data_IF_100079261831
#
_entry.id   IF_100079261831
#
_cell.length_a   1.000
_cell.length_b   1.000
_cell.length_c   1.000
_cell.angle_alpha   90.00
_cell.angle_beta   90.00
_cell.angle_gamma   90.00
#
_symmetry.space_group_name_H-M   'P 1'
#
loop_
_entity.id
_entity.type
_entity.pdbx_description
1 polymer ?
#
# COMPACT_ATOMS: atom_id res chain seq x y z
N UNK A 1 -6.72 7.10 -3.52
CA UNK A 1 -5.58 6.94 -3.34
C UNK A 1 -5.41 4.88 -4.10
N UNK A 2 -4.43 5.32 -5.43
CA UNK A 2 -4.26 4.34 -6.23
C UNK A 2 -2.55 3.72 -5.95
N UNK A 3 -2.84 2.40 -5.91
CA UNK A 3 -1.74 1.60 -5.87
C UNK A 3 -0.11 2.15 -6.54
N UNK A 4 -0.57 2.55 -7.71
CA UNK A 4 0.19 2.79 -8.56
C UNK A 4 1.19 4.47 -7.65
N UNK A 5 0.63 5.12 -7.28
CA UNK A 5 0.59 6.47 -6.92
C UNK A 5 0.82 6.29 -5.38
N UNK A 6 0.94 5.58 -4.79
CA UNK A 6 1.18 4.83 -3.40
C UNK A 6 2.71 4.54 -3.61
N UNK A 7 2.88 3.62 -4.58
CA UNK A 7 4.28 3.02 -4.52
C UNK A 7 5.09 3.93 -5.57
N UNK A 8 5.42 4.54 -5.93
CA UNK A 8 5.88 5.62 -6.56
C UNK A 8 6.74 6.26 -5.45
N UNK A 9 5.12 6.96 -4.51
CA UNK A 9 6.02 7.67 -3.00
C UNK A 9 6.93 6.85 -2.07
N UNK A 10 6.26 5.42 -2.28
CA UNK A 10 6.97 4.82 -1.12
C UNK A 10 8.70 4.50 -1.58
N UNK A 11 8.72 4.03 -2.86
CA UNK A 11 9.62 3.74 -3.66
C UNK A 11 10.71 5.00 -3.62
N UNK A 12 10.08 6.48 -3.57
CA UNK A 12 10.69 7.74 -3.27
C UNK A 12 11.35 8.04 -1.87
N UNK A 13 10.29 7.74 -1.23
CA UNK A 13 11.16 7.90 0.15
C UNK A 13 11.77 6.87 0.94
N UNK A 14 11.82 5.65 0.12
CA UNK A 14 12.82 4.72 0.57
C UNK A 14 13.80 4.82 -0.42
N UNK A 15 13.99 5.67 -1.17
CA UNK A 15 15.14 5.64 -1.97
C UNK A 15 16.03 4.58 -2.69
N UNK A 16 14.67 3.56 -2.73
CA UNK A 16 15.20 2.66 -3.79
C UNK A 16 14.66 2.92 -5.11
N UNK A 17 14.96 2.15 -6.04
CA UNK A 17 14.75 1.50 -7.70
C UNK A 17 13.30 0.71 -7.80
N UNK A 18 12.75 1.09 -9.04
CA UNK A 18 11.37 0.63 -9.59
C UNK A 18 11.97 -1.20 -9.80
N UNK A 19 13.36 -0.97 -9.88
CA UNK A 19 14.00 -2.35 -9.95
C UNK A 19 14.31 -3.32 -9.24
N UNK A 20 14.28 -2.45 -7.83
CA UNK A 20 14.67 -3.53 -6.57
C UNK A 20 13.08 -3.83 -6.35
N UNK A 21 12.30 -2.90 -6.33
CA UNK A 21 10.94 -3.29 -5.83
C UNK A 21 10.52 -4.94 -6.88
N UNK A 22 10.81 -4.62 -7.97
CA UNK A 22 10.50 -5.61 -8.58
C UNK A 22 11.27 -6.98 -8.50
N UNK A 23 12.02 -7.23 -8.66
CA UNK A 23 13.14 -8.26 -8.08
C UNK A 23 12.58 -8.37 -6.52
N UNK A 24 11.74 -8.30 -5.47
CA UNK A 24 11.31 -8.24 -4.53
C UNK A 24 10.22 -8.80 -4.68
N UNK A 25 9.04 -8.30 -5.54
CA UNK A 25 7.93 -9.15 -6.20
C UNK A 25 7.66 -9.69 -6.79
N UNK A 26 8.50 -10.65 -7.55
CA UNK A 26 8.98 -11.23 -8.95
C UNK A 26 8.22 -11.26 -10.11
N UNK A 27 8.39 -9.67 -9.99
CA UNK A 27 8.16 -9.26 -11.67
C UNK A 27 9.10 -8.81 -11.92
N UNK A 28 9.39 -8.81 -13.97
CA UNK A 28 9.74 -7.88 -14.40
C UNK A 28 10.24 -6.34 -13.92
N UNK A 29 10.73 -5.63 -14.68
CA UNK A 29 10.75 -3.94 -14.30
C UNK A 29 9.80 -3.74 -15.49
N UNK A 30 9.67 -3.93 -16.55
CA UNK A 30 8.87 -4.08 -17.41
C UNK A 30 7.51 -4.28 -17.41
N UNK A 31 7.24 -5.60 -16.75
CA UNK A 31 6.21 -5.83 -15.63
C UNK A 31 5.34 -4.75 -14.81
N UNK A 32 6.44 -4.93 -13.90
CA UNK A 32 6.40 -3.51 -12.87
C UNK A 32 6.33 -2.17 -13.49
N UNK A 33 6.45 -1.53 -14.49
CA UNK A 33 6.74 -0.51 -15.22
C UNK A 33 5.05 -0.65 -15.85
N UNK A 34 4.51 -1.69 -16.53
CA UNK A 34 3.24 -1.38 -17.11
C UNK A 34 2.46 -1.37 -15.81
N UNK A 35 2.23 -2.25 -14.79
CA UNK A 35 1.39 -2.37 -13.42
C UNK A 35 0.97 -0.41 -13.42
N UNK A 36 2.60 0.37 -12.95
CA UNK A 36 2.45 1.41 -12.37
C UNK A 36 2.24 2.44 -13.11
N UNK A 37 1.72 2.19 -14.63
CA UNK A 37 1.32 3.11 -15.68
C UNK A 37 -0.10 2.60 -15.87
N UNK A 38 -1.06 1.58 -15.39
CA UNK A 38 -1.94 0.94 -15.27
C UNK A 38 -2.22 0.13 -16.56
N UNK A 39 -1.61 -0.20 -17.74
CA UNK A 39 -1.42 -1.06 -18.82
C UNK A 39 -1.65 -1.78 -18.27
N UNK A 40 -1.51 -2.53 -17.32
CA UNK A 40 -1.72 -4.28 -16.89
C UNK A 40 -2.33 -4.06 -15.46
N UNK A 41 -3.18 -5.25 -14.87
CA UNK A 41 -3.61 -5.62 -13.40
C UNK A 41 -3.07 -6.60 -13.48
N UNK A 42 -3.00 -6.72 -12.06
CA UNK A 42 -2.46 -7.74 -10.89
C UNK A 42 -3.55 -8.43 -10.65
N UNK A 43 -3.22 -10.31 -11.14
CA UNK A 43 -4.03 -10.88 -10.62
C UNK A 43 -4.40 -10.77 -8.81
N UNK A 44 -5.61 -11.49 -8.15
CA UNK A 44 -6.18 -10.78 -7.08
C UNK A 44 -5.21 -12.25 -6.56
N UNK A 45 -4.59 -13.50 -6.81
CA UNK A 45 -3.83 -14.61 -6.52
C UNK A 45 -2.79 -13.94 -5.99
N UNK A 46 -2.13 -12.77 -6.99
CA UNK A 46 -0.67 -12.17 -6.62
C UNK A 46 -1.14 -11.37 -5.86
N UNK A 47 -1.59 -10.59 -5.41
CA UNK A 47 -2.04 -9.44 -4.19
C UNK A 47 -0.80 -9.79 -3.43
N UNK A 48 -1.82 -10.99 -2.54
CA UNK A 48 -0.93 -10.93 -1.33
C UNK A 48 0.84 -11.11 -1.12
N UNK A 49 1.07 -11.48 -2.04
CA UNK A 49 2.38 -12.22 -2.39
C UNK A 49 3.19 -10.31 -2.80
N UNK A 50 2.85 -9.98 -3.80
CA UNK A 50 3.48 -8.67 -4.07
C UNK A 50 3.02 -7.47 -2.93
N UNK A 51 1.99 -7.43 -1.99
CA UNK A 51 1.67 -6.99 -0.72
C UNK A 51 3.29 -6.92 -0.34
N UNK A 52 3.41 -8.54 0.48
CA UNK A 52 4.38 -8.96 1.34
C UNK A 52 5.74 -8.80 0.86
N UNK A 53 6.31 -8.80 -0.21
CA UNK A 53 7.23 -8.43 -0.94
C UNK A 53 7.78 -7.07 -0.72
N UNK A 54 6.75 -6.46 -1.56
CA UNK A 54 6.38 -4.89 -1.32
C UNK A 54 7.17 -4.12 0.28
N UNK A 55 5.88 -4.78 0.92
CA UNK A 55 5.96 -4.17 2.21
C UNK A 55 7.25 -4.89 3.05
N UNK A 56 7.93 -5.59 2.82
CA UNK A 56 9.28 -6.61 3.06
C UNK A 56 10.52 -5.43 2.92
N UNK A 57 10.87 -4.99 1.99
CA UNK A 57 11.68 -4.34 0.99
C UNK A 57 11.55 -2.80 1.27
N UNK A 58 10.27 -2.50 1.51
CA UNK A 58 9.75 -1.06 1.35
C UNK A 58 10.56 -0.41 3.34
N UNK A 59 9.53 -1.67 3.77
CA UNK A 59 9.47 -1.82 5.87
C UNK A 59 11.47 -1.39 5.67
N UNK A 60 12.19 -2.43 5.26
CA UNK A 60 13.81 -2.47 5.14
C UNK A 60 14.46 -1.20 4.91
N UNK A 61 14.01 -0.62 3.75
CA UNK A 61 14.36 0.82 3.50
C UNK A 61 14.49 1.72 3.89
N UNK A 62 12.89 2.31 4.52
CA UNK A 62 12.52 3.15 5.16
C UNK A 62 12.18 3.28 7.00
N UNK A 63 12.40 2.21 7.67
CA UNK A 63 12.25 1.87 8.83
C UNK A 63 13.59 2.76 9.57
N UNK A 64 13.28 3.84 10.09
CA UNK A 64 14.70 4.53 11.34
C UNK A 64 13.29 5.19 12.32
N UNK A 65 14.27 5.89 13.55
CA UNK A 65 13.42 6.55 14.46
C UNK A 65 12.60 7.63 13.86
N UNK A 66 11.59 7.87 14.11
CA UNK A 66 10.37 8.36 13.93
C UNK A 66 10.12 8.46 12.03
N UNK A 67 10.31 7.45 11.27
CA UNK A 67 10.31 7.25 10.11
C UNK A 67 8.68 7.86 9.95
N UNK A 68 7.78 7.79 10.28
CA UNK A 68 6.57 8.33 10.41
C UNK A 68 6.07 9.93 9.92
N UNK A 69 7.00 10.38 10.16
CA UNK A 69 7.30 11.44 9.18
C UNK A 69 7.43 11.91 7.87
N UNK A 70 8.19 10.91 7.55
CA UNK A 70 8.45 10.69 6.04
C UNK A 70 7.10 10.46 5.51
N UNK A 71 5.81 9.76 6.24
CA UNK A 71 4.81 8.89 5.20
C UNK A 71 3.37 10.12 5.55
N UNK A 72 3.58 10.72 6.00
CA UNK A 72 2.53 12.16 6.72
C UNK A 72 1.73 12.90 5.33
N UNK A 73 2.69 12.53 4.03
CA UNK A 73 2.16 13.35 2.69
C UNK A 73 1.20 12.26 2.25
N UNK A 74 1.80 10.93 2.21
CA UNK A 74 0.74 9.51 1.47
C UNK A 74 -0.46 9.47 2.99
N UNK A 75 -0.25 9.49 4.32
CA UNK A 75 -0.45 8.91 5.43
C UNK A 75 -0.91 10.48 6.39
N UNK A 76 -1.80 10.84 6.13
CA UNK A 76 -1.63 11.70 7.00
C UNK A 76 -2.80 11.77 8.77
N UNK A 77 -3.12 10.42 8.16
CA UNK A 77 -3.36 9.85 9.67
C UNK A 77 -2.61 8.78 9.93
N UNK A 78 -1.36 8.89 10.41
CA UNK A 78 -0.27 7.96 10.82
C UNK A 78 0.30 7.91 12.54
N UNK A 79 0.52 6.68 12.49
CA UNK A 79 1.21 6.84 14.10
C UNK A 79 2.71 6.29 14.26
N UNK A 80 3.04 6.83 15.33
CA UNK A 80 4.68 6.24 15.69
C UNK A 80 5.25 5.06 15.51
N UNK A 81 6.09 4.20 14.78
CA UNK A 81 5.80 2.62 14.54
C UNK A 81 7.16 2.43 15.66
N UNK A 82 6.64 1.55 16.36
CA UNK A 82 7.31 1.19 17.64
C UNK A 82 8.78 0.08 17.37
N UNK A 83 8.15 -0.60 15.93
CA UNK A 83 9.33 -1.38 15.34
C UNK A 83 9.36 -1.89 13.85
N UNK A 84 10.41 -2.05 13.22
CA UNK A 84 10.30 -2.63 11.68
C UNK A 84 9.33 -3.28 11.32
N UNK A 85 9.05 -4.54 12.07
CA UNK A 85 8.00 -4.92 11.90
C UNK A 85 6.79 -4.76 11.61
N UNK A 86 6.39 -3.47 12.80
CA UNK A 86 5.23 -2.73 12.32
C UNK A 86 4.82 -1.64 11.77
N UNK A 87 6.08 -1.23 10.82
CA UNK A 87 6.22 -0.18 9.53
C UNK A 87 5.61 -1.63 8.88
N UNK A 88 6.25 -3.04 8.59
CA UNK A 88 5.95 -3.64 7.88
C UNK A 88 4.69 -4.04 7.59
N UNK A 89 3.83 -4.12 8.90
CA UNK A 89 2.65 -4.55 8.57
C UNK A 89 1.98 -3.57 8.60
N UNK A 90 1.97 -2.59 8.48
CA UNK A 90 1.46 -1.19 8.40
C UNK A 90 1.34 -0.87 6.77
N UNK A 91 2.58 -0.95 5.87
CA UNK A 91 2.70 -1.15 4.85
C UNK A 91 2.23 -2.43 3.71
N UNK A 92 2.17 -3.57 4.29
CA UNK A 92 1.77 -4.62 3.87
C UNK A 92 0.28 -4.69 3.82
N UNK A 93 -0.84 -3.96 4.85
CA UNK A 93 -1.98 -3.25 4.94
C UNK A 93 -2.22 -2.09 3.83
N UNK A 94 -1.68 -1.36 3.83
CA UNK A 94 -1.84 -0.29 2.66
C UNK A 94 -1.94 -0.80 1.37
N UNK A 95 -0.76 -1.37 1.24
CA UNK A 95 -0.65 -1.86 0.00
C UNK A 95 -1.79 -2.26 -1.02
N UNK A 96 -2.23 -3.82 0.04
CA UNK A 96 -3.00 -4.66 -0.09
C UNK A 96 -4.36 -4.26 -0.31
N UNK A 97 -4.74 -2.91 0.93
CA UNK A 97 -6.07 -2.18 0.40
C UNK A 97 -6.53 -1.31 -0.70
N UNK A 98 -5.18 -0.72 -1.38
CA UNK A 98 -5.04 -0.03 -2.48
C UNK A 98 -5.19 -1.14 -3.90
N UNK A 99 -4.68 -2.69 -3.85
CA UNK A 99 -4.78 -3.24 -5.06
C UNK A 99 -6.05 -3.61 -5.01
N UNK A 100 -6.95 -4.25 -3.59
CA UNK A 100 -7.79 -4.40 -3.65
C UNK A 100 -9.31 -3.54 -4.15
N UNK A 101 -8.60 -2.13 -3.91
CA UNK A 101 -9.84 -1.33 -4.17
C UNK A 101 -9.54 -1.08 -5.78
N UNK A 102 -8.83 -1.02 -6.20
CA UNK A 102 -8.01 -0.85 -7.42
C UNK A 102 -8.78 -1.93 -8.21
N UNK A 103 -8.66 -3.20 -7.73
CA UNK A 103 -9.29 -3.87 -8.75
C UNK A 103 -10.96 -4.30 -8.83
N UNK A 104 -11.48 -3.61 -7.58
CA UNK A 104 -12.69 -3.30 -7.44
C UNK A 104 -13.37 -2.42 -8.95
N UNK A 105 -12.58 -1.59 -8.34
CA UNK A 105 -12.80 -0.22 -9.37
C UNK A 105 -12.73 -0.71 -10.99
N UNK A 106 -12.00 -1.58 -11.42
CA UNK A 106 -11.50 -1.92 -12.78
C UNK A 106 -12.34 -3.26 -12.73
N UNK A 107 -13.42 -3.91 -12.29
CA UNK A 107 -13.97 -4.54 -12.35
C UNK A 107 -15.87 -4.41 -12.24
N UNK A 108 -16.04 -3.24 -11.87
CA UNK A 108 -17.26 -2.61 -11.43
C UNK A 108 -17.75 -3.27 -10.32
N UNK A 109 -17.20 -3.69 -9.38
CA UNK A 109 -17.53 -4.04 -8.35
C UNK A 109 -17.37 -3.21 -7.46
N UNK A 110 -18.38 -3.36 -6.65
CA UNK A 110 -19.16 -2.21 -6.17
C UNK A 110 -18.66 -2.48 -4.59
N UNK A 111 -17.51 -1.61 -3.64
CA UNK A 111 -17.10 -1.85 -2.54
C UNK A 111 -17.73 -2.36 -1.48
N UNK A 112 -18.68 -2.10 -1.57
CA UNK A 112 -20.09 -1.81 -0.36
C UNK A 112 -20.90 -3.45 -0.44
N UNK A 113 -20.07 -4.51 -0.77
CA UNK A 113 -20.65 -5.74 -1.11
C UNK A 113 -19.19 -6.55 -1.02
N UNK A 114 -18.60 -6.54 -0.19
CA UNK A 114 -17.80 -7.78 0.28
C UNK A 114 -17.98 -8.38 1.13
N UNK A 115 -18.66 -9.95 1.06
CA UNK A 115 -18.56 -10.57 2.85
C UNK A 115 -17.31 -11.08 2.87
N UNK A 116 -15.93 -10.37 2.76
CA UNK A 116 -15.02 -10.73 3.81
C UNK A 116 -15.38 -10.55 4.94
N UNK A 117 -15.54 -11.40 5.84
CA UNK A 117 -14.93 -10.86 6.99
C UNK A 117 -14.08 -10.80 7.48
N UNK A 118 -13.73 -8.89 7.30
CA UNK A 118 -12.29 -8.53 7.94
C UNK A 118 -12.19 -8.23 9.32
N UNK A 119 -12.31 -9.81 9.84
CA UNK A 119 -12.11 -9.80 11.48
C UNK A 119 -10.94 -9.45 11.73
N UNK A 120 -10.90 -8.02 12.46
CA UNK A 120 -9.86 -7.58 12.96
C UNK A 120 -9.60 -7.82 14.31
N UNK A 121 -8.64 -9.17 14.32
CA UNK A 121 -8.68 -9.94 15.61
C UNK A 121 -7.28 -9.10 16.74
N UNK A 122 -6.83 -7.67 16.49
CA UNK A 122 -6.15 -7.21 17.13
C UNK A 122 -5.98 -5.58 16.88
N UNK A 123 -6.14 -4.99 18.04
CA UNK A 123 -6.12 -3.69 17.96
C UNK A 123 -5.45 -2.81 17.27
N UNK A 124 -4.37 -3.62 16.46
CA UNK A 124 -3.27 -2.99 15.71
C UNK A 124 -3.36 -2.62 14.53
N UNK A 125 -4.25 -4.09 13.76
CA UNK A 125 -5.14 -3.98 12.43
C UNK A 125 -6.08 -2.91 12.17
N UNK A 126 -6.97 -3.05 13.13
CA UNK A 126 -8.11 -1.75 13.69
C UNK A 126 -7.18 -0.54 13.45
N UNK A 127 -6.11 -0.04 13.85
CA UNK A 127 -5.87 0.73 13.86
C UNK A 127 -4.85 1.34 12.51
N UNK A 128 -4.37 0.63 12.23
CA UNK A 128 -3.51 0.38 10.83
C UNK A 128 -4.48 0.76 9.71
N UNK A 129 -5.80 0.02 9.71
CA UNK A 129 -7.05 0.15 8.61
C UNK A 129 -7.46 1.54 8.85
N UNK A 130 -7.82 1.95 10.31
CA UNK A 130 -8.39 3.05 10.33
C UNK A 130 -7.24 4.40 9.45
N UNK A 131 -6.40 4.20 9.99
CA UNK A 131 -5.09 5.35 9.56
C UNK A 131 -5.34 5.29 8.08
N UNK A 132 -5.18 4.23 7.78
CA UNK A 132 -5.39 4.07 5.78
C UNK A 132 -6.31 4.56 4.81
N UNK A 133 -7.38 4.02 5.24
CA UNK A 133 -8.89 4.48 4.67
C UNK A 133 -9.28 5.93 5.07
N UNK A 134 -8.81 6.87 6.46
CA UNK A 134 -9.11 7.82 6.38
C UNK A 134 -8.25 8.87 5.93
N UNK A 135 -6.60 8.23 5.66
CA UNK A 135 -6.34 8.61 4.67
C UNK A 135 -6.40 8.95 2.97
N UNK A 136 -6.85 8.00 2.53
CA UNK A 136 -7.73 7.91 1.47
C UNK A 136 -8.48 8.55 1.29
N UNK A 137 -9.94 8.23 2.08
CA UNK A 137 -10.54 9.24 1.75
C UNK A 137 -10.42 11.02 1.98
N UNK A 138 -9.49 11.32 2.75
CA UNK A 138 -8.93 12.68 2.65
C UNK A 138 -8.16 13.53 1.43
N UNK A 139 -7.53 12.19 0.48
CA UNK A 139 -6.46 12.38 -0.55
C UNK A 139 -8.07 12.69 -1.97
N UNK A 140 -8.91 11.57 -1.80
CA UNK A 140 -9.75 11.84 -2.73
C UNK A 140 -10.55 13.44 -2.70
N UNK A 141 -11.18 13.38 -1.10
CA UNK A 141 -11.94 14.73 -1.47
C UNK A 141 -10.79 15.86 -1.72
N UNK A 142 -9.44 15.68 -1.80
CA UNK A 142 -8.33 16.79 -2.69
C UNK A 142 -8.29 16.72 -3.79
N UNK A 143 -8.54 15.55 -4.72
CA UNK A 143 -8.17 15.80 -5.96
C UNK A 143 -9.56 16.15 -6.58
N UNK A 144 -11.02 16.18 -5.93
CA UNK A 144 -11.72 16.71 -6.36
C UNK A 144 -12.48 18.76 -6.01
N UNK A 145 -11.61 18.75 -5.21
CA UNK A 145 -11.78 20.52 -5.02
C UNK A 145 -10.78 20.91 -5.95
#
# INVERSE_FOLDING_TARGET
MKTASLLEELIAIAAITKKDLAAAVSLSPSGLSRFLTGQHSLDLRDHKNFSLGSAQLLASAIYKPNCFRKLTGIFPFIYDFSSKNDLEIFLYNAISYTLEHDFAVSNEIFPDYQDKDYFYYNHRQVLNMTCIILSDILQTEKDEA
#
